data_IF_833272773545
#
_entry.id   IF_833272773545
#
_cell.length_a   1.000
_cell.length_b   1.000
_cell.length_c   1.000
_cell.angle_alpha   90.00
_cell.angle_beta   90.00
_cell.angle_gamma   90.00
#
_symmetry.space_group_name_H-M   'P 1'
#
loop_
_entity.id
_entity.type
_entity.pdbx_description
1 polymer ?
#
# COMPACT_ATOMS: atom_id res chain seq x y z
N UNK A 1 -4.15 5.24 -28.26
CA UNK A 1 -5.45 4.91 -26.65
C UNK A 1 -4.31 5.76 -25.61
N UNK A 2 -4.83 7.34 -25.21
CA UNK A 2 -4.20 7.49 -24.53
C UNK A 2 -4.61 6.38 -22.69
N UNK A 3 -3.24 5.99 -22.54
CA UNK A 3 -2.95 5.73 -21.28
C UNK A 3 -3.40 6.61 -20.24
N UNK A 4 -5.00 6.97 -19.78
CA UNK A 4 -4.85 7.77 -18.55
C UNK A 4 -3.77 7.10 -17.67
N UNK A 5 -2.46 7.35 -17.98
CA UNK A 5 -1.60 6.92 -16.37
C UNK A 5 -1.46 7.95 -15.78
N UNK A 6 -2.06 7.53 -13.93
CA UNK A 6 -1.59 8.66 -13.37
C UNK A 6 -0.58 9.14 -13.06
N UNK A 7 0.08 10.39 -13.64
CA UNK A 7 1.49 10.75 -12.83
C UNK A 7 2.02 10.11 -11.85
N UNK A 8 3.38 9.47 -11.97
CA UNK A 8 4.10 8.58 -10.94
C UNK A 8 3.96 9.26 -9.82
N UNK A 9 4.19 10.58 -9.71
CA UNK A 9 3.96 11.09 -8.32
C UNK A 9 2.39 10.77 -7.34
N UNK A 10 1.58 10.63 -7.72
CA UNK A 10 0.08 10.23 -7.52
C UNK A 10 -0.23 8.79 -7.02
N UNK A 11 1.08 7.87 -7.15
CA UNK A 11 0.51 6.55 -7.25
C UNK A 11 0.72 6.02 -5.49
N UNK A 12 1.58 6.65 -4.59
CA UNK A 12 1.83 6.54 -3.61
C UNK A 12 0.49 7.33 -2.55
N UNK A 13 0.21 8.45 -2.35
CA UNK A 13 -0.83 8.85 -2.35
C UNK A 13 -2.18 8.22 -2.50
N UNK A 14 -2.05 7.94 -3.47
CA UNK A 14 -3.85 7.03 -3.79
C UNK A 14 -3.82 5.72 -3.18
N UNK A 15 -2.89 5.40 -3.17
CA UNK A 15 -2.57 3.96 -2.76
C UNK A 15 -2.64 3.56 -1.05
N UNK A 16 -1.90 4.63 -0.38
CA UNK A 16 -1.92 4.71 0.80
C UNK A 16 -3.36 5.24 1.64
N UNK A 17 -4.01 6.31 0.91
CA UNK A 17 -5.63 6.20 1.47
C UNK A 17 -6.55 4.84 0.66
N UNK A 18 -6.53 4.13 -0.42
CA UNK A 18 -6.54 3.11 -0.64
C UNK A 18 -6.92 1.99 0.66
N UNK A 19 -5.81 1.67 1.02
CA UNK A 19 -5.19 0.60 2.24
C UNK A 19 -5.56 1.33 3.45
N UNK A 20 -5.38 2.87 3.67
CA UNK A 20 -6.19 3.14 4.87
C UNK A 20 -7.73 2.94 5.21
N UNK A 21 -8.40 3.43 4.06
CA UNK A 21 -9.83 2.82 4.36
C UNK A 21 -10.17 1.66 4.15
N UNK A 22 -9.24 0.84 3.52
CA UNK A 22 -9.90 -0.68 3.18
C UNK A 22 -9.78 -1.67 4.88
N UNK A 23 -8.76 -0.75 5.84
CA UNK A 23 -8.43 -1.39 7.02
C UNK A 23 -9.42 -0.31 8.50
N UNK A 24 -10.27 0.42 7.63
CA UNK A 24 -11.22 1.34 8.39
C UNK A 24 -10.05 2.33 9.73
N UNK A 25 -8.99 2.84 9.34
CA UNK A 25 -8.19 3.40 10.05
C UNK A 25 -8.59 5.03 10.01
N UNK A 26 -8.82 5.51 10.69
CA UNK A 26 -8.30 7.51 10.57
C UNK A 26 -7.14 7.86 9.85
N UNK A 27 -7.04 8.82 9.75
CA UNK A 27 -5.44 9.33 9.09
C UNK A 27 -4.50 8.87 10.62
N UNK A 28 -5.08 9.66 11.85
CA UNK A 28 -4.54 9.56 13.09
C UNK A 28 -4.23 8.28 13.80
N UNK A 29 -5.01 7.86 13.64
CA UNK A 29 -4.89 6.04 13.98
C UNK A 29 -4.02 5.15 12.65
N UNK A 30 -3.59 5.58 11.46
CA UNK A 30 -2.67 4.78 10.89
C UNK A 30 -1.56 5.59 11.51
N UNK A 31 -0.98 7.08 11.46
CA UNK A 31 -0.39 7.34 12.03
C UNK A 31 0.75 7.28 13.29
N UNK A 32 -0.57 6.90 14.31
CA UNK A 32 0.03 6.35 15.44
C UNK A 32 0.24 5.07 15.19
N UNK A 33 -0.18 4.11 14.69
CA UNK A 33 0.09 2.50 14.49
C UNK A 33 1.38 2.43 13.64
N UNK A 34 1.43 3.47 12.90
CA UNK A 34 2.68 3.43 11.70
C UNK A 34 4.06 4.29 12.72
N UNK A 35 4.11 4.47 13.85
CA UNK A 35 4.96 4.96 14.72
C UNK A 35 5.30 6.43 14.87
N UNK A 36 4.16 7.31 14.16
CA UNK A 36 3.95 8.82 14.02
C UNK A 36 4.09 9.16 15.53
N UNK A 37 4.47 10.35 15.90
CA UNK A 37 4.40 11.16 16.92
C UNK A 37 2.56 11.36 17.59
N UNK A 38 1.85 11.29 18.10
CA UNK A 38 0.30 11.14 18.02
C UNK A 38 -0.10 13.04 18.14
N UNK A 39 0.43 13.57 18.21
CA UNK A 39 0.47 15.41 18.04
C UNK A 39 0.62 15.82 16.67
N UNK A 40 1.03 14.53 15.75
CA UNK A 40 1.45 15.12 14.37
C UNK A 40 1.25 14.22 13.51
N UNK A 41 0.70 12.65 13.70
CA UNK A 41 -0.08 11.71 13.61
C UNK A 41 -0.82 12.04 12.16
N UNK A 42 -2.34 12.69 12.20
CA UNK A 42 -3.08 13.11 12.15
C UNK A 42 -2.70 13.88 10.06
N UNK A 43 -1.64 14.99 10.88
CA UNK A 43 -1.43 16.31 9.85
C UNK A 43 -0.19 15.49 8.61
N UNK A 44 0.83 14.54 9.24
CA UNK A 44 1.72 13.76 8.29
C UNK A 44 1.20 12.73 7.38
N UNK A 45 0.12 12.30 8.16
CA UNK A 45 -0.96 10.93 6.96
C UNK A 45 -1.76 11.72 6.03
N UNK A 46 -2.29 13.29 6.46
CA UNK A 46 -2.67 14.15 5.18
C UNK A 46 -1.67 14.58 4.57
N UNK A 47 -0.58 14.73 4.93
CA UNK A 47 0.07 15.45 3.88
C UNK A 47 0.49 14.34 2.98
N UNK A 48 0.71 12.99 3.10
CA UNK A 48 1.14 12.10 2.41
C UNK A 48 0.01 11.41 1.67
N UNK A 49 -1.07 11.58 1.85
CA UNK A 49 -2.43 11.06 1.08
C UNK A 49 -2.57 12.60 0.07
N UNK A 50 -2.24 13.51 0.22
CA UNK A 50 -2.29 14.65 -0.72
C UNK A 50 -1.26 14.71 -1.62
N UNK A 51 -0.28 14.15 -1.20
CA UNK A 51 0.67 13.95 -1.98
C UNK A 51 1.95 15.12 -1.86
N UNK A 52 1.87 16.05 -0.76
CA UNK A 52 2.43 17.24 -0.20
C UNK A 52 3.49 16.70 0.13
N UNK A 53 3.94 15.63 0.82
CA UNK A 53 5.38 14.86 1.01
C UNK A 53 5.46 13.30 0.85
N UNK A 54 6.12 13.16 0.41
CA UNK A 54 7.07 11.79 -0.26
C UNK A 54 7.70 11.46 1.42
N UNK A 55 6.87 10.13 1.87
CA UNK A 55 7.90 9.59 3.47
C UNK A 55 8.93 8.73 2.56
N UNK A 56 10.11 8.87 3.29
CA UNK A 56 11.18 7.87 3.07
C UNK A 56 10.39 6.66 3.40
N UNK A 57 11.32 6.00 2.52
CA UNK A 57 11.30 3.88 2.29
C UNK A 57 10.95 3.38 3.94
N UNK A 58 11.70 3.73 5.13
CA UNK A 58 11.47 3.27 6.09
C UNK A 58 9.74 3.27 6.98
N UNK A 59 9.13 4.91 6.62
CA UNK A 59 8.11 5.21 6.91
C UNK A 59 7.22 4.92 6.32
N UNK A 60 7.29 4.40 4.63
CA UNK A 60 6.38 3.44 4.09
C UNK A 60 5.94 1.93 4.26
N UNK A 61 7.41 1.52 4.82
CA UNK A 61 7.39 0.61 5.65
C UNK A 61 6.63 0.22 6.63
N UNK A 62 6.82 1.13 7.47
CA UNK A 62 5.86 1.16 8.84
C UNK A 62 4.41 1.50 8.60
N UNK A 63 4.18 2.28 7.76
CA UNK A 63 2.73 2.42 6.82
C UNK A 63 2.09 1.26 6.46
N UNK A 64 2.91 0.27 5.55
CA UNK A 64 2.19 -0.51 5.05
C UNK A 64 2.37 -1.78 5.81
N UNK A 65 2.75 -2.04 7.41
CA UNK A 65 3.10 -2.71 8.16
C UNK A 65 2.03 -2.59 8.87
N UNK A 66 1.12 -1.70 9.23
CA UNK A 66 0.54 -1.10 10.14
C UNK A 66 -0.92 -1.27 8.99
N UNK A 67 -0.72 -1.39 7.91
CA UNK A 67 -1.85 -1.90 6.62
C UNK A 67 -2.52 -3.12 6.93
N UNK A 68 -1.26 -3.84 6.83
CA UNK A 68 -1.25 -5.17 6.81
C UNK A 68 -1.26 -5.80 5.03
N UNK A 69 -0.59 -4.48 4.80
CA UNK A 69 -0.04 -4.80 2.98
C UNK A 69 1.52 -4.83 2.42
N UNK A 70 2.04 -5.76 2.02
CA UNK A 70 3.61 -4.97 1.16
C UNK A 70 3.43 -4.32 0.85
N UNK A 71 4.55 -3.38 1.31
CA UNK A 71 5.32 -2.07 0.71
C UNK A 71 5.33 -1.90 -0.76
N UNK A 72 4.90 -2.96 -1.72
CA UNK A 72 5.13 -2.84 -2.90
C UNK A 72 3.88 -2.44 -2.81
N UNK A 73 2.38 -2.42 -2.50
CA UNK A 73 1.38 -2.00 -2.68
C UNK A 73 1.04 -0.48 -2.51
N UNK A 74 2.01 -0.06 -1.79
CA UNK A 74 1.92 1.43 -1.78
C UNK A 74 2.64 2.48 -3.04
N UNK A 75 3.32 1.65 -3.78
CA UNK A 75 3.75 2.20 -5.38
C UNK A 75 3.50 1.48 -6.09
N UNK A 76 2.84 0.39 -6.44
CA UNK A 76 2.19 -0.19 -7.84
C UNK A 76 1.28 0.58 -8.01
N UNK A 77 1.25 0.89 -9.57
CA UNK A 77 0.62 1.56 -9.89
C UNK A 77 -1.07 1.10 -10.93
N UNK A 78 -1.01 -0.69 -11.51
CA UNK A 78 -0.94 -0.83 -12.06
C UNK A 78 -2.01 -1.41 -10.57
N UNK A 79 -3.75 -1.62 -10.85
CA UNK A 79 -5.04 -1.61 -9.95
C UNK A 79 -4.54 -3.66 -10.05
N UNK A 80 -4.42 -4.03 -10.61
CA UNK A 80 -4.51 -5.68 -10.54
C UNK A 80 -3.72 -6.50 -9.50
N UNK A 81 -2.03 -5.69 -10.12
CA UNK A 81 -1.21 -6.05 -9.55
C UNK A 81 -1.20 -5.46 -7.90
N UNK A 82 -2.12 -4.52 -7.69
CA UNK A 82 -1.96 -3.93 -6.42
C UNK A 82 -3.28 -4.69 -5.72
N UNK A 83 -3.86 -4.87 -6.17
CA UNK A 83 -4.96 -6.12 -5.56
C UNK A 83 -4.47 -7.43 -5.03
N UNK A 84 -3.61 -7.53 -6.23
CA UNK A 84 -3.39 -9.50 -6.14
C UNK A 84 -1.60 -9.18 -4.76
N UNK A 85 -1.31 -8.34 -4.93
CA UNK A 85 -0.21 -7.46 -3.62
C UNK A 85 -0.89 -7.81 -2.20
N UNK A 86 -2.39 -6.95 -2.21
CA UNK A 86 -3.35 -6.56 -1.20
C UNK A 86 -3.10 -7.91 -0.54
N UNK A 87 -3.97 -9.03 -1.10
CA UNK A 87 -4.66 -10.43 -1.37
C UNK A 87 -3.58 -11.14 -0.64
N UNK A 88 -2.10 -10.95 -0.84
CA UNK A 88 -0.47 -11.72 -1.37
C UNK A 88 -0.59 -10.97 0.49
N UNK A 89 -0.50 -9.87 1.14
CA UNK A 89 -0.08 -9.60 1.79
C UNK A 89 -0.96 -10.73 3.54
N UNK A 90 -2.33 -10.82 2.95
CA UNK A 90 -3.04 -11.15 4.01
C UNK A 90 -2.42 -12.82 4.40
N UNK A 91 -1.84 -13.48 3.01
CA UNK A 91 -1.72 -15.07 3.31
C UNK A 91 -0.42 -15.66 3.93
N UNK A 92 -1.24 -16.87 4.41
CA UNK A 92 0.14 -17.72 5.31
C UNK A 92 1.17 -18.13 4.31
N UNK A 93 2.54 -17.71 4.80
CA UNK A 93 3.43 -18.41 4.16
C UNK A 93 3.20 -19.43 3.52
N UNK A 94 2.46 -20.45 3.68
CA UNK A 94 1.70 -22.10 2.46
C UNK A 94 0.72 -21.13 1.66
N UNK A 95 -0.26 -20.69 2.22
CA UNK A 95 -0.95 -19.85 0.91
C UNK A 95 -0.12 -19.25 -0.11
N UNK A 96 0.90 -18.47 0.01
CA UNK A 96 1.56 -17.81 -0.60
C UNK A 96 2.07 -18.72 -2.02
N UNK A 97 2.81 -19.78 -0.88
CA UNK A 97 3.84 -20.63 -2.22
C UNK A 97 2.52 -21.26 -2.92
N UNK A 98 1.65 -21.81 -2.56
CA UNK A 98 0.18 -22.41 -3.59
C UNK A 98 0.18 -20.96 -4.68
N UNK A 99 -0.25 -20.02 -4.22
CA UNK A 99 -0.43 -18.70 -5.15
C UNK A 99 0.57 -18.53 -6.22
N UNK A 100 2.12 -18.89 -5.89
CA UNK A 100 3.23 -18.65 -6.65
C UNK A 100 3.05 -20.26 -7.39
N UNK A 101 2.94 -20.93 -6.84
CA UNK A 101 2.91 -21.86 -8.03
C UNK A 101 1.86 -22.13 -9.05
N UNK A 102 0.99 -21.65 -8.81
CA UNK A 102 -0.66 -21.59 -9.66
C UNK A 102 -0.49 -20.41 -10.97
N UNK A 103 0.57 -19.53 -10.45
CA UNK A 103 1.17 -17.73 -11.28
C UNK A 103 1.73 -18.70 -12.31
N UNK A 104 2.71 -19.64 -11.72
CA UNK A 104 4.30 -20.21 -12.83
C UNK A 104 3.65 -21.13 -13.73
N UNK A 105 2.59 -21.58 -13.22
CA UNK A 105 1.74 -22.92 -14.45
C UNK A 105 1.13 -21.96 -15.36
N UNK A 106 0.16 -21.08 -15.21
CA UNK A 106 -0.36 -19.59 -16.11
C UNK A 106 0.72 -18.93 -16.84
N UNK A 107 1.47 -19.18 -16.64
CA UNK A 107 3.04 -18.38 -17.14
C UNK A 107 3.34 -19.57 -18.48
N UNK A 108 3.36 -20.70 -18.04
CA UNK A 108 3.87 -21.97 -18.96
C UNK A 108 3.17 -22.02 -20.20
N UNK A 109 1.68 -21.74 -20.22
CA UNK A 109 0.47 -21.50 -20.70
C UNK A 109 0.98 -20.83 -21.88
#
# INVERSE_FOLDING_TARGET
MPRDTPTSDAVFPRRLKQARLRSGFTQEQLGIQAGIDEFSASTRVNQYEKGKHTPAIQTSQRLARALLVPTGFLYEDDDLLANLLAIAGRLSKEKKRVLLASAEKLAQE
#
